data_IF_443122394940
#
_entry.id   IF_443122394940
#
_cell.length_a   1.000
_cell.length_b   1.000
_cell.length_c   1.000
_cell.angle_alpha   90.00
_cell.angle_beta   90.00
_cell.angle_gamma   90.00
#
_symmetry.space_group_name_H-M   'P 1'
#
loop_
_entity.id
_entity.type
_entity.pdbx_description
1 polymer ?
#
# COMPACT_ATOMS: atom_id res chain seq x y z
N UNK A 1 57.57 56.73 13.88
CA UNK A 1 56.70 57.02 14.36
C UNK A 1 56.12 57.57 13.04
N UNK A 2 54.74 57.28 12.95
CA UNK A 2 53.32 58.14 12.50
C UNK A 2 52.00 57.65 12.37
N UNK A 3 50.86 57.36 13.00
CA UNK A 3 49.73 56.29 13.20
C UNK A 3 49.02 56.68 12.24
N UNK A 4 48.07 56.40 11.44
CA UNK A 4 47.11 56.97 10.85
C UNK A 4 46.22 55.81 9.94
N UNK A 5 44.72 55.71 9.94
CA UNK A 5 43.64 55.40 10.69
C UNK A 5 43.39 54.43 10.69
N UNK A 6 43.33 53.17 11.21
CA UNK A 6 42.92 51.81 11.11
C UNK A 6 41.40 51.79 11.37
N UNK A 7 40.79 52.91 11.90
CA UNK A 7 39.44 52.95 12.55
C UNK A 7 38.15 53.25 11.60
N UNK A 8 38.78 53.71 10.41
CA UNK A 8 37.14 53.80 9.30
C UNK A 8 37.14 52.65 8.49
N UNK A 9 37.28 51.59 8.54
CA UNK A 9 36.99 49.92 7.57
C UNK A 9 36.27 48.97 8.44
N UNK A 10 36.62 49.58 10.12
CA UNK A 10 35.34 48.58 10.89
C UNK A 10 34.35 48.53 10.88
N UNK A 11 33.78 49.72 10.84
CA UNK A 11 32.04 50.44 10.57
C UNK A 11 31.22 49.47 9.84
N UNK A 12 31.72 49.63 8.31
CA UNK A 12 31.13 48.68 7.02
C UNK A 12 31.04 47.47 7.23
N UNK A 13 32.12 46.50 7.83
CA UNK A 13 32.63 45.86 7.81
C UNK A 13 31.56 44.71 9.06
N UNK A 14 32.18 45.05 10.12
CA UNK A 14 30.68 44.75 11.50
C UNK A 14 29.39 44.60 10.67
N UNK A 15 28.90 45.64 9.66
CA UNK A 15 27.47 46.02 9.77
C UNK A 15 27.03 44.49 8.23
N UNK A 16 28.18 44.16 8.02
CA UNK A 16 27.99 43.26 7.05
C UNK A 16 28.22 41.51 7.63
N UNK A 17 28.33 41.83 8.52
CA UNK A 17 28.64 40.26 9.35
C UNK A 17 27.43 39.88 10.01
N UNK A 18 26.99 41.11 10.03
CA UNK A 18 25.77 41.06 11.36
C UNK A 18 23.96 40.76 10.41
N UNK A 19 24.32 41.29 8.86
CA UNK A 19 23.36 40.87 7.88
C UNK A 19 23.55 39.49 7.52
N UNK A 20 24.48 38.32 7.49
CA UNK A 20 24.37 37.13 7.42
C UNK A 20 24.01 35.60 8.30
N UNK A 21 22.80 36.35 9.60
CA UNK A 21 22.57 34.87 10.40
C UNK A 21 21.16 34.78 10.70
N UNK A 22 20.55 35.79 9.53
CA UNK A 22 19.14 35.55 9.70
C UNK A 22 18.76 34.72 8.77
N UNK A 23 19.17 33.72 8.02
CA UNK A 23 18.40 33.12 7.00
C UNK A 23 18.91 31.59 7.41
N UNK A 24 18.72 30.63 8.13
CA UNK A 24 18.98 29.64 8.00
C UNK A 24 18.28 29.03 9.51
N UNK A 25 16.62 29.12 9.68
CA UNK A 25 16.44 28.60 11.07
C UNK A 25 14.64 28.56 11.28
N UNK A 26 14.28 27.81 9.83
CA UNK A 26 12.66 27.26 10.29
C UNK A 26 13.21 25.61 9.81
N UNK A 27 13.06 25.34 11.27
CA UNK A 27 12.85 23.75 11.79
C UNK A 27 11.45 23.58 11.22
N UNK A 28 11.24 22.34 9.71
CA UNK A 28 10.25 21.89 8.86
C UNK A 28 9.91 21.25 10.21
N UNK A 29 8.26 21.93 10.47
CA UNK A 29 7.57 20.77 10.65
C UNK A 29 7.43 19.15 10.18
N UNK A 30 7.60 18.21 11.13
CA UNK A 30 7.79 17.31 10.25
C UNK A 30 6.27 16.76 9.34
N UNK A 31 6.63 16.88 7.67
CA UNK A 31 5.42 16.91 7.34
C UNK A 31 5.02 15.16 7.31
N UNK A 32 3.67 15.08 7.09
CA UNK A 32 2.58 13.44 6.94
C UNK A 32 3.39 12.83 6.03
N UNK A 33 4.21 13.21 5.14
CA UNK A 33 5.04 12.15 4.69
C UNK A 33 6.48 11.77 4.91
N UNK A 34 6.90 12.49 6.04
CA UNK A 34 8.34 12.31 6.71
C UNK A 34 8.15 11.03 7.95
N UNK A 35 6.46 10.70 8.70
CA UNK A 35 5.73 10.37 9.20
C UNK A 35 5.89 8.58 8.81
N UNK A 36 5.29 8.51 7.09
CA UNK A 36 5.11 7.80 6.04
C UNK A 36 6.35 7.04 5.93
N UNK A 37 7.68 7.83 5.35
CA UNK A 37 8.64 7.43 5.41
C UNK A 37 9.36 6.41 6.96
N UNK A 38 10.05 7.33 7.57
CA UNK A 38 9.84 6.58 8.56
C UNK A 38 9.39 4.90 9.24
N UNK A 39 7.68 4.84 9.15
CA UNK A 39 7.04 3.61 8.85
C UNK A 39 7.96 2.93 8.11
N UNK A 40 8.05 3.83 6.68
CA UNK A 40 8.59 2.68 5.75
C UNK A 40 10.08 2.15 5.58
N UNK A 41 10.76 3.04 6.23
CA UNK A 41 12.33 2.33 6.20
C UNK A 41 12.84 1.82 7.65
N UNK A 42 11.85 1.90 8.54
CA UNK A 42 12.17 0.85 9.66
C UNK A 42 12.19 -1.13 8.95
N UNK A 43 13.78 -1.43 9.03
CA UNK A 43 14.20 -2.90 8.69
C UNK A 43 13.49 -3.61 9.25
N UNK A 44 13.16 -4.82 9.16
CA UNK A 44 12.12 -5.53 10.26
C UNK A 44 13.19 -6.32 10.90
N UNK A 45 13.26 -5.64 11.98
CA UNK A 45 14.10 -6.26 13.78
C UNK A 45 13.63 -7.46 14.11
N UNK A 46 14.13 -8.25 14.41
CA UNK A 46 13.77 -9.51 15.27
C UNK A 46 12.82 -9.51 16.11
N UNK A 47 11.29 -9.73 15.56
CA UNK A 47 10.34 -9.49 16.68
C UNK A 47 10.71 -10.70 17.65
N UNK A 48 11.24 -9.52 18.81
CA UNK A 48 11.12 -10.75 20.17
C UNK A 48 9.87 -11.15 20.35
N UNK A 49 9.57 -12.46 20.67
CA UNK A 49 8.34 -13.23 20.70
C UNK A 49 7.58 -13.24 22.34
N UNK A 50 7.06 -12.13 22.15
CA UNK A 50 6.23 -12.04 23.54
C UNK A 50 5.12 -12.54 23.95
N UNK A 51 5.26 -14.00 24.62
CA UNK A 51 4.34 -14.48 24.92
C UNK A 51 2.81 -13.91 25.82
N UNK A 52 2.35 -13.12 24.62
CA UNK A 52 1.10 -12.73 25.65
C UNK A 52 -0.45 -12.41 24.35
N UNK A 53 -0.70 -13.07 23.20
CA UNK A 53 -1.35 -13.08 22.67
C UNK A 53 -2.69 -14.52 22.27
N UNK A 54 -3.49 -14.89 23.13
CA UNK A 54 -4.74 -16.01 22.95
C UNK A 54 -5.70 -15.21 22.05
N UNK A 55 -5.14 -14.59 20.48
CA UNK A 55 -6.48 -14.87 20.10
C UNK A 55 -6.07 -15.39 18.55
N UNK A 56 -6.55 -16.55 18.84
CA UNK A 56 -7.10 -17.61 17.83
C UNK A 56 -7.80 -16.99 16.29
N UNK A 57 -6.51 -17.56 15.76
CA UNK A 57 -6.88 -17.36 13.97
C UNK A 57 -4.90 -17.56 13.54
N UNK A 58 -4.67 -19.10 13.15
CA UNK A 58 -4.36 -18.98 12.27
C UNK A 58 -3.47 -18.21 11.01
N UNK A 59 -1.97 -17.67 11.74
CA UNK A 59 -1.02 -17.12 10.48
C UNK A 59 -0.08 -17.88 10.67
N UNK A 60 0.41 -19.19 12.14
CA UNK A 60 1.88 -19.54 12.34
C UNK A 60 2.69 -20.30 11.19
N UNK A 61 1.65 -20.30 10.31
CA UNK A 61 2.18 -21.41 9.44
C UNK A 61 2.37 -21.46 8.08
N UNK A 62 2.25 -19.58 7.75
CA UNK A 62 2.65 -19.33 6.35
C UNK A 62 3.64 -18.71 5.88
N UNK A 63 4.05 -19.46 4.96
CA UNK A 63 5.26 -18.74 4.65
C UNK A 63 5.63 -16.88 4.59
N UNK A 64 6.30 -16.93 5.10
CA UNK A 64 6.91 -15.08 5.35
C UNK A 64 7.93 -14.58 4.03
N UNK A 65 7.94 -15.46 2.85
CA UNK A 65 8.52 -14.45 1.63
C UNK A 65 7.21 -14.61 1.02
N UNK A 66 6.80 -13.11 0.97
CA UNK A 66 5.95 -12.52 -0.36
C UNK A 66 5.99 -13.63 -1.54
N UNK A 67 4.93 -14.54 -2.36
CA UNK A 67 4.67 -14.39 -3.62
C UNK A 67 5.09 -13.80 -4.94
N UNK A 68 6.11 -13.98 -5.62
CA UNK A 68 5.93 -12.88 -6.79
C UNK A 68 5.36 -12.98 -7.30
N UNK A 69 5.36 -11.39 -7.57
CA UNK A 69 3.55 -11.31 -8.65
C UNK A 69 3.28 -11.70 -9.81
N UNK A 70 4.03 -12.26 -10.91
CA UNK A 70 3.59 -12.42 -12.22
C UNK A 70 2.98 -13.97 -11.93
N UNK A 71 3.56 -14.93 -10.66
CA UNK A 71 2.71 -15.98 -10.19
C UNK A 71 1.77 -15.90 -9.32
N UNK A 72 0.76 -14.55 -9.46
CA UNK A 72 -0.18 -14.37 -8.99
C UNK A 72 -1.35 -14.00 -9.94
N UNK A 73 -0.54 -14.09 -11.72
CA UNK A 73 -1.35 -13.65 -12.57
C UNK A 73 -2.39 -14.52 -12.70
N UNK A 74 -2.31 -15.41 -12.46
CA UNK A 74 -2.99 -17.17 -13.10
C UNK A 74 -3.89 -17.46 -12.07
N UNK A 75 -4.00 -16.28 -11.49
CA UNK A 75 -5.49 -16.35 -10.43
C UNK A 75 -6.65 -15.32 -10.88
N UNK A 76 -6.31 -14.52 -11.61
CA UNK A 76 -6.88 -13.35 -12.34
C UNK A 76 -7.66 -14.06 -13.13
N UNK A 77 -9.62 -13.34 -12.96
CA UNK A 77 -10.23 -14.00 -14.10
C UNK A 77 -9.33 -13.77 -15.71
N UNK A 78 -9.70 -14.51 -16.50
CA UNK A 78 -9.31 -13.70 -18.13
C UNK A 78 -10.04 -12.96 -18.58
N UNK A 79 -9.62 -12.45 -19.38
CA UNK A 79 -10.67 -11.70 -20.35
C UNK A 79 -11.22 -12.38 -21.15
N UNK A 80 -12.44 -11.70 -21.49
CA UNK A 80 -14.04 -12.74 -22.20
C UNK A 80 -15.71 -11.71 -21.64
N UNK A 81 -16.12 -11.96 -22.30
CA UNK A 81 -17.66 -11.36 -22.24
C UNK A 81 -17.64 -9.57 -22.51
N UNK A 82 -16.76 -9.42 -23.57
CA UNK A 82 -16.77 -7.91 -23.57
C UNK A 82 -15.62 -6.68 -22.87
N UNK A 83 -14.95 -7.79 -22.01
CA UNK A 83 -13.41 -7.19 -21.03
C UNK A 83 -12.64 -7.73 -21.86
N UNK A 84 -11.62 -6.63 -21.31
CA UNK A 84 -10.20 -6.82 -21.58
C UNK A 84 -9.11 -7.08 -20.77
N UNK A 85 -8.32 -8.26 -19.93
CA UNK A 85 -7.71 -7.53 -18.86
C UNK A 85 -6.08 -7.73 -19.25
N UNK A 86 -5.62 -6.05 -18.52
CA UNK A 86 -4.03 -6.34 -19.06
C UNK A 86 -3.83 -6.19 -17.65
N UNK A 87 -2.51 -6.87 -17.48
CA UNK A 87 -1.60 -6.67 -15.79
C UNK A 87 -0.76 -5.22 -16.43
N UNK A 88 -0.68 -4.75 -15.30
CA UNK A 88 0.15 -3.07 -15.43
C UNK A 88 1.06 -3.34 -13.81
N UNK A 89 0.99 -3.75 -13.17
CA UNK A 89 1.75 -4.02 -12.31
C UNK A 89 1.97 -5.43 -11.76
N UNK A 90 3.24 -5.86 -11.11
CA UNK A 90 4.08 -6.77 -10.86
C UNK A 90 4.85 -6.64 -10.19
N UNK A 91 5.17 -7.24 -8.82
CA UNK A 91 5.62 -7.26 -7.78
C UNK A 91 6.00 -8.20 -6.68
N UNK A 92 6.71 -8.39 -5.88
CA UNK A 92 6.76 -8.99 -4.86
C UNK A 92 5.57 -8.94 -3.97
N UNK A 93 4.62 -10.23 -3.73
CA UNK A 93 3.48 -9.67 -2.97
C UNK A 93 2.42 -9.01 -3.98
N UNK A 94 2.67 -8.35 -4.97
CA UNK A 94 1.61 -7.77 -5.64
C UNK A 94 1.38 -7.94 -7.31
N UNK A 95 0.27 -7.92 -7.69
CA UNK A 95 -0.07 -8.18 -9.06
C UNK A 95 -1.22 -7.02 -8.79
N UNK A 96 -1.53 -5.96 -9.84
CA UNK A 96 -2.24 -5.85 -10.89
C UNK A 96 -2.80 -5.85 -11.99
N UNK A 97 -4.18 -5.75 -12.32
CA UNK A 97 -4.38 -5.63 -14.08
C UNK A 97 -5.69 -4.46 -14.14
N UNK A 98 -5.56 -3.86 -15.25
CA UNK A 98 -7.00 -3.32 -15.85
C UNK A 98 -7.43 -4.03 -16.33
N UNK A 99 -9.03 -3.55 -16.23
CA UNK A 99 -9.88 -4.16 -16.85
C UNK A 99 -10.41 -3.06 -17.46
N UNK A 100 -10.41 -3.82 -18.65
CA UNK A 100 -11.43 -2.60 -19.97
C UNK A 100 -12.30 -3.03 -20.53
N UNK A 101 -13.51 -2.45 -20.70
CA UNK A 101 -14.61 -2.66 -21.26
C UNK A 101 -14.81 -1.00 -22.51
N UNK A 102 -14.82 -1.57 -23.73
CA UNK A 102 -15.30 -0.97 -25.03
C UNK A 102 -13.56 0.06 -24.82
N UNK A 103 -12.59 -0.49 -24.78
CA UNK A 103 -11.52 0.43 -24.73
C UNK A 103 -10.86 1.03 -23.45
N UNK A 104 -11.87 1.21 -22.79
CA UNK A 104 -11.91 2.11 -21.94
C UNK A 104 -11.93 1.21 -20.18
N UNK A 105 -11.10 2.07 -19.31
CA UNK A 105 -10.83 1.50 -18.14
C UNK A 105 -11.57 1.68 -17.21
N UNK A 106 -12.47 0.30 -16.72
CA UNK A 106 -13.49 0.27 -16.26
C UNK A 106 -13.33 0.22 -14.51
N UNK A 107 -12.48 -0.68 -14.24
CA UNK A 107 -12.11 -0.97 -12.41
C UNK A 107 -10.67 -1.24 -13.22
N UNK A 108 -9.58 -1.63 -11.83
CA UNK A 108 -8.69 -2.04 -11.53
C UNK A 108 -8.88 -3.47 -10.51
N UNK A 109 -8.14 -4.51 -10.94
CA UNK A 109 -8.32 -5.56 -10.02
C UNK A 109 -6.92 -6.26 -9.50
N UNK A 110 -6.67 -6.56 -7.95
CA UNK A 110 -5.48 -7.03 -7.47
C UNK A 110 -5.03 -7.63 -6.27
N UNK A 111 -4.14 -8.31 -6.64
CA UNK A 111 -3.71 -9.37 -5.66
C UNK A 111 -2.67 -8.99 -5.19
N UNK A 112 -2.90 -9.05 -3.56
CA UNK A 112 -2.02 -8.60 -2.16
C UNK A 112 -1.44 -9.51 -1.25
N UNK A 113 -0.45 -9.88 -1.64
CA UNK A 113 0.35 -11.13 -0.54
C UNK A 113 0.47 -10.12 0.56
N UNK A 114 -0.02 -10.38 1.79
CA UNK A 114 -0.14 -9.68 2.91
C UNK A 114 1.31 -10.40 4.23
N UNK A 115 1.47 -11.54 3.67
CA UNK A 115 3.07 -11.76 4.61
C UNK A 115 4.11 -11.62 5.20
N UNK A 116 4.49 -10.43 4.76
CA UNK A 116 5.34 -8.90 4.83
C UNK A 116 4.50 -8.07 5.91
N UNK A 117 2.97 -8.30 5.71
CA UNK A 117 2.14 -6.75 7.04
C UNK A 117 1.06 -7.53 6.88
N UNK A 118 1.08 -8.77 8.01
CA UNK A 118 -0.80 -9.31 8.13
C UNK A 118 -1.09 -8.52 8.83
N UNK A 119 -1.26 -7.58 9.91
CA UNK A 119 -2.27 -5.86 10.44
C UNK A 119 -3.27 -5.68 9.28
N UNK A 120 -3.23 -5.70 7.45
CA UNK A 120 -3.69 -5.29 7.09
C UNK A 120 -4.72 -6.41 6.16
N UNK A 121 -4.74 -7.48 7.29
CA UNK A 121 -6.11 -8.16 7.39
C UNK A 121 -7.03 -8.11 8.78
N UNK A 122 -6.88 -7.03 9.87
CA UNK A 122 -7.06 -7.08 10.96
C UNK A 122 -9.05 -6.34 9.99
N UNK A 123 -8.91 -5.87 9.27
CA UNK A 123 -10.27 -5.27 8.89
C UNK A 123 -11.24 -6.05 8.13
N UNK A 124 -11.05 -7.26 8.04
CA UNK A 124 -11.99 -8.30 7.91
C UNK A 124 -12.07 -9.16 8.94
N UNK A 125 -12.06 -9.15 9.94
CA UNK A 125 -12.08 -9.74 11.11
C UNK A 125 -13.82 -9.77 11.28
N UNK A 126 -14.19 -8.24 11.95
CA UNK A 126 -15.11 -8.18 11.76
C UNK A 126 -16.04 -8.26 10.81
N UNK A 127 -15.99 -8.77 9.50
CA UNK A 127 -16.73 -8.66 8.44
C UNK A 127 -18.26 -9.89 8.88
N UNK A 128 -19.00 -9.20 8.49
CA UNK A 128 -20.16 -10.02 8.10
C UNK A 128 -20.54 -10.34 6.98
N UNK A 129 -19.93 -9.48 6.34
CA UNK A 129 -19.98 -9.91 4.60
C UNK A 129 -19.00 -10.95 3.99
N UNK A 130 -19.30 -11.99 3.26
CA UNK A 130 -18.60 -12.95 2.31
C UNK A 130 -18.80 -12.70 1.45
N UNK A 131 -18.07 -12.88 -0.16
CA UNK A 131 -17.73 -12.97 -1.66
C UNK A 131 -17.13 -14.67 -1.40
N UNK A 132 -17.38 -15.46 -2.17
CA UNK A 132 -17.35 -17.07 -2.39
C UNK A 132 -16.53 -17.62 -1.38
N UNK A 133 -17.78 -17.37 0.39
CA UNK A 133 -17.54 -18.39 1.44
C UNK A 133 -15.77 -17.31 1.85
N UNK A 134 -15.36 -16.05 1.67
CA UNK A 134 -14.69 -15.23 1.85
C UNK A 134 -14.69 -13.89 2.99
N UNK A 135 -14.79 -13.81 3.71
CA UNK A 135 -14.79 -12.56 4.41
C UNK A 135 -13.98 -11.30 3.39
N UNK A 136 -15.55 -10.03 3.14
CA UNK A 136 -15.19 -9.52 2.39
C UNK A 136 -15.66 -8.00 3.08
N UNK A 137 -15.06 -6.95 2.61
CA UNK A 137 -15.38 -5.61 3.15
C UNK A 137 -15.40 -4.44 1.71
N UNK A 138 -15.95 -3.05 1.93
CA UNK A 138 -16.15 -2.27 1.18
C UNK A 138 -14.93 -1.51 1.51
N UNK A 139 -14.21 -0.85 0.93
CA UNK A 139 -12.92 0.12 1.26
C UNK A 139 -13.49 1.50 0.89
N UNK A 140 -13.96 2.78 1.50
CA UNK A 140 -14.43 4.13 0.66
C UNK A 140 -15.41 3.31 -0.19
N UNK A 141 -16.02 4.47 -1.22
CA UNK A 141 -16.79 4.12 -1.91
C UNK A 141 -16.69 3.13 -3.14
N UNK A 142 -15.55 2.94 -3.65
CA UNK A 142 -14.87 2.76 -5.27
C UNK A 142 -14.62 0.98 -4.47
N UNK A 143 -14.07 0.64 -3.67
CA UNK A 143 -13.52 -0.56 -3.47
C UNK A 143 -14.10 -1.54 -2.72
N UNK A 144 -13.77 -2.84 -3.31
CA UNK A 144 -14.54 -4.26 -2.07
C UNK A 144 -13.36 -5.36 -2.63
N UNK A 145 -13.06 -6.03 -1.48
CA UNK A 145 -12.19 -6.42 -1.48
C UNK A 145 -12.38 -7.65 -0.16
N UNK A 146 -11.66 -8.62 -0.80
CA UNK A 146 -11.84 -10.17 0.26
C UNK A 146 -10.62 -10.32 0.61
N UNK A 147 -10.52 -11.46 1.69
CA UNK A 147 -9.33 -11.67 2.67
C UNK A 147 -9.29 -13.80 2.26
N UNK A 148 -8.42 -13.49 1.35
CA UNK A 148 -8.18 -15.45 1.13
C UNK A 148 -7.16 -15.94 2.13
N UNK A 149 -7.25 -17.06 2.70
CA UNK A 149 -6.39 -17.69 3.61
C UNK A 149 -5.69 -17.20 5.04
N UNK A 150 -6.35 -16.07 5.21
CA UNK A 150 -5.58 -14.73 6.05
C UNK A 150 -4.30 -14.43 5.76
N UNK A 151 -4.41 -14.32 4.65
CA UNK A 151 -2.87 -13.56 3.62
C UNK A 151 -3.21 -13.16 2.49
N UNK A 152 -3.88 -13.46 1.57
CA UNK A 152 -4.21 -12.88 0.00
C UNK A 152 -5.25 -12.04 -0.07
N UNK A 153 -4.88 -10.56 0.28
CA UNK A 153 -6.54 -9.98 -0.48
C UNK A 153 -6.47 -9.55 -1.61
N UNK A 154 -7.77 -10.08 -2.22
CA UNK A 154 -8.02 -9.42 -3.88
C UNK A 154 -8.86 -8.69 -3.91
N UNK A 155 -8.62 -7.42 -4.63
CA UNK A 155 -9.50 -6.54 -4.66
C UNK A 155 -10.26 -6.05 -6.13
N UNK A 156 -11.13 -5.27 -6.20
CA UNK A 156 -11.68 -5.03 -7.07
C UNK A 156 -11.82 -3.37 -6.98
N UNK A 157 -11.35 -2.19 -7.32
CA UNK A 157 -11.45 -0.91 -7.83
C UNK A 157 -12.60 -0.60 -9.09
N UNK A 158 -13.14 0.44 -8.49
CA UNK A 158 -13.84 1.00 -9.93
C UNK A 158 -13.28 2.18 -10.12
N UNK A 159 -13.14 2.13 -11.35
CA UNK A 159 -12.14 3.40 -12.11
C UNK A 159 -13.20 4.19 -13.39
N UNK A 160 -15.05 3.81 -13.23
CA UNK A 160 -16.26 4.33 -13.97
C UNK A 160 -17.21 4.36 -12.68
N UNK A 161 -17.85 5.23 -12.63
CA UNK A 161 -18.70 5.43 -11.96
C UNK A 161 -19.94 4.15 -12.25
N UNK A 162 -20.38 3.79 -13.37
CA UNK A 162 -20.91 3.29 -14.11
C UNK A 162 -20.88 1.33 -13.73
N UNK A 163 -19.22 1.01 -12.88
CA UNK A 163 -18.88 0.16 -12.41
C UNK A 163 -19.16 0.04 -11.17
N UNK A 164 -20.29 -1.00 -10.71
CA UNK A 164 -21.24 -0.74 -9.62
C UNK A 164 -20.41 -1.36 -8.65
N UNK A 165 -20.96 -1.49 -6.90
CA UNK A 165 -20.53 -2.74 -6.08
C UNK A 165 -20.55 -4.20 -6.20
N UNK A 166 -21.92 -4.08 -7.13
CA UNK A 166 -22.36 -5.38 -7.39
C UNK A 166 -21.52 -5.96 -8.57
N UNK A 167 -21.32 -4.86 -9.76
CA UNK A 167 -20.01 -5.63 -10.53
C UNK A 167 -18.79 -5.99 -10.08
N UNK A 168 -18.42 -5.27 -8.59
CA UNK A 168 -17.05 -5.64 -8.12
C UNK A 168 -17.02 -7.14 -7.23
N UNK A 169 -18.25 -7.34 -6.68
CA UNK A 169 -18.83 -8.67 -6.01
C UNK A 169 -18.76 -9.57 -7.37
N UNK A 170 -19.36 -9.19 -7.97
CA UNK A 170 -19.50 -10.37 -9.47
C UNK A 170 -17.86 -10.32 -10.17
N UNK A 171 -17.28 -9.87 -10.07
CA UNK A 171 -15.55 -9.93 -10.75
C UNK A 171 -14.65 -10.43 -9.53
N UNK A 172 -15.38 -10.42 -8.33
CA UNK A 172 -14.06 -10.90 -7.17
C UNK A 172 -15.06 -12.30 -7.27
N UNK A 173 -15.48 -12.74 -7.44
CA UNK A 173 -16.07 -14.26 -7.77
C UNK A 173 -15.71 -15.03 -8.86
N UNK A 174 -15.09 -14.25 -9.54
CA UNK A 174 -14.24 -15.05 -10.77
C UNK A 174 -13.26 -15.05 -10.57
N UNK A 175 -12.25 -14.51 -9.27
CA UNK A 175 -10.70 -14.90 -9.10
C UNK A 175 -10.95 -16.11 -8.64
N UNK A 176 -9.78 -17.23 -9.02
CA UNK A 176 -9.39 -18.33 -8.83
C UNK A 176 -8.92 -18.16 -7.10
N UNK A 177 -9.94 -17.94 -6.37
CA UNK A 177 -9.54 -17.91 -4.74
C UNK A 177 -9.17 -19.16 -4.35
N UNK A 178 -9.88 -20.26 -4.54
CA UNK A 178 -10.05 -21.46 -3.96
C UNK A 178 -8.25 -21.88 -4.53
N UNK A 179 -7.69 -21.55 -5.46
CA UNK A 179 -6.57 -21.77 -5.81
C UNK A 179 -5.28 -21.22 -5.36
N UNK A 180 -5.55 -19.84 -4.84
CA UNK A 180 -4.91 -18.95 -3.97
C UNK A 180 -5.03 -19.24 -2.07
N UNK A 181 -5.91 -20.01 -1.76
CA UNK A 181 -6.34 -20.78 -0.41
C UNK A 181 -5.32 -21.71 -0.36
N UNK A 182 -4.83 -22.19 -1.66
CA UNK A 182 -3.77 -23.90 -1.56
C UNK A 182 -2.46 -23.08 -1.62
N UNK A 183 -2.16 -21.26 -1.67
CA UNK A 183 -0.90 -20.94 -2.01
C UNK A 183 -0.29 -20.70 -0.06
N UNK A 184 -0.55 -22.13 0.64
CA UNK A 184 -0.51 -21.69 1.88
C UNK A 184 0.81 -21.26 2.09
#
# INVERSE_FOLDING_TARGET
MQFFPARRILAPFLISVLLLVTSCGQTQAPSRWDKAQQESTQKPGKAQQTTADKSTASNQNLPKKAVAGGKLNKYFPSSGGGFDRVFAQEKSGFAEAKLNKDGKNVAVLSINDIAGNPSAGAKFQQSTKQISGYPAVNQGANITAVLVANRYQVKVQSRNPSFTASDREAWLSKFNLGGLARLK
#
